data_IF_973320275023
#
_entry.id   IF_973320275023
#
_cell.length_a   1.000
_cell.length_b   1.000
_cell.length_c   1.000
_cell.angle_alpha   90.00
_cell.angle_beta   90.00
_cell.angle_gamma   90.00
#
_symmetry.space_group_name_H-M   'P 1'
#
loop_
_entity.id
_entity.type
_entity.pdbx_description
1 polymer ?
#
# COMPACT_ATOMS: atom_id res chain seq x y z
N UNK A 1 -1.16 12.77 9.30
CA UNK A 1 -2.98 12.68 9.74
C UNK A 1 -3.19 13.31 10.66
N UNK A 2 -2.16 13.83 11.71
CA UNK A 2 -2.48 14.24 13.28
C UNK A 2 -3.08 13.76 13.98
N UNK A 3 -3.04 12.31 13.91
CA UNK A 3 -2.99 11.64 15.15
C UNK A 3 -2.20 11.24 15.70
N UNK A 4 -2.19 11.71 17.08
CA UNK A 4 -1.35 11.32 18.42
C UNK A 4 -1.63 10.05 18.94
N UNK A 5 -0.91 9.13 18.57
CA UNK A 5 -1.15 7.28 19.08
C UNK A 5 -0.36 7.70 20.60
N UNK A 6 -1.39 6.97 21.61
CA UNK A 6 -1.14 6.95 23.28
C UNK A 6 0.03 6.35 23.85
N UNK A 7 0.55 5.55 22.60
CA UNK A 7 1.57 4.21 22.90
C UNK A 7 2.89 4.77 22.23
N UNK A 8 4.12 3.72 22.72
CA UNK A 8 4.94 4.25 22.34
C UNK A 8 4.98 2.79 21.12
N UNK A 9 6.45 3.30 20.08
CA UNK A 9 6.63 1.63 19.51
C UNK A 9 6.93 0.59 20.33
N UNK A 10 7.54 0.36 21.00
CA UNK A 10 8.27 -0.55 21.58
C UNK A 10 6.77 -1.22 22.62
N UNK A 11 5.96 -0.43 23.05
CA UNK A 11 4.57 -0.94 23.14
C UNK A 11 3.39 -1.77 22.51
N UNK A 12 3.62 -0.99 21.35
CA UNK A 12 2.75 -1.80 19.86
C UNK A 12 3.40 -2.81 19.65
N UNK A 13 5.00 -2.81 19.90
CA UNK A 13 5.72 -4.01 19.14
C UNK A 13 5.44 -5.37 20.05
N UNK A 14 5.44 -4.58 21.50
CA UNK A 14 5.16 -5.92 22.61
C UNK A 14 3.61 -6.60 22.15
N UNK A 15 3.07 -5.77 22.14
CA UNK A 15 1.32 -6.15 21.95
C UNK A 15 1.14 -6.69 20.51
N UNK A 16 2.02 -6.26 19.65
CA UNK A 16 2.04 -7.64 18.30
C UNK A 16 2.51 -8.33 18.39
N UNK A 17 3.61 -8.74 19.02
CA UNK A 17 4.52 -10.31 19.45
C UNK A 17 3.48 -10.63 20.11
N UNK A 18 2.93 -10.22 21.01
CA UNK A 18 2.03 -10.95 22.47
C UNK A 18 0.34 -11.26 21.36
N UNK A 19 -0.05 -11.11 20.81
CA UNK A 19 -1.15 -11.42 19.63
C UNK A 19 -0.69 -12.39 18.87
N UNK A 20 0.56 -12.32 17.96
CA UNK A 20 0.69 -13.79 17.53
C UNK A 20 1.10 -14.75 18.20
N UNK A 21 1.62 -14.87 19.12
CA UNK A 21 2.07 -15.84 19.91
C UNK A 21 0.85 -16.59 20.54
N UNK A 22 -0.08 -15.46 21.13
CA UNK A 22 -1.41 -16.23 21.56
C UNK A 22 -2.35 -16.80 21.01
N UNK A 23 -2.40 -16.12 19.72
CA UNK A 23 -3.10 -16.84 18.58
C UNK A 23 -2.35 -18.04 17.69
N UNK A 24 -1.43 -18.09 18.17
CA UNK A 24 -0.52 -19.51 17.30
C UNK A 24 -0.53 -19.43 15.81
N UNK A 25 -0.09 -17.77 15.45
CA UNK A 25 0.04 -17.31 14.11
C UNK A 25 1.38 -17.38 13.76
N UNK A 26 1.54 -18.65 12.58
CA UNK A 26 2.96 -19.05 11.90
C UNK A 26 3.07 -17.83 11.12
N UNK A 27 2.03 -17.97 9.77
CA UNK A 27 2.19 -17.24 8.68
C UNK A 27 1.33 -16.78 8.78
N UNK A 28 1.27 -15.47 8.99
CA UNK A 28 0.17 -14.79 8.50
C UNK A 28 0.57 -13.31 8.40
N UNK A 29 -0.77 -12.00 8.93
CA UNK A 29 -0.80 -10.59 8.72
C UNK A 29 -0.80 -10.21 10.13
N UNK A 30 -0.27 -9.21 10.21
CA UNK A 30 -0.45 -8.16 11.51
C UNK A 30 -1.07 -6.91 11.12
N UNK A 31 -1.85 -6.48 11.65
CA UNK A 31 -2.45 -5.29 11.24
C UNK A 31 -2.75 -4.14 12.29
N UNK A 32 -2.05 -3.12 12.77
CA UNK A 32 -2.31 -2.23 13.72
C UNK A 32 -2.76 -1.28 12.96
N UNK A 33 -4.43 -1.24 13.74
CA UNK A 33 -5.62 0.04 12.86
C UNK A 33 -5.48 1.33 14.29
N UNK A 34 -5.86 2.25 13.49
CA UNK A 34 -5.25 3.72 14.61
C UNK A 34 -6.38 4.42 14.25
N UNK A 35 -7.33 4.93 14.72
CA UNK A 35 -8.44 5.90 13.66
C UNK A 35 -8.93 6.85 15.46
N UNK A 36 -9.79 7.85 15.36
CA UNK A 36 -10.06 8.67 15.37
C UNK A 36 -11.77 8.02 16.14
N UNK A 37 -11.96 8.55 17.37
CA UNK A 37 -13.10 8.11 18.04
C UNK A 37 -14.59 8.78 17.93
N UNK A 38 -15.61 8.79 18.26
CA UNK A 38 -16.83 9.04 17.65
C UNK A 38 -17.49 10.36 18.77
N UNK A 39 -16.65 10.68 19.34
CA UNK A 39 -17.04 11.96 20.38
C UNK A 39 -17.72 13.21 20.02
N UNK A 40 -17.12 13.65 18.57
CA UNK A 40 -17.85 14.39 17.59
C UNK A 40 -18.06 14.22 16.75
N UNK A 41 -18.98 14.32 16.05
CA UNK A 41 -19.70 14.76 14.51
C UNK A 41 -19.22 16.25 14.15
N UNK A 42 -18.28 15.99 13.57
CA UNK A 42 -17.75 17.21 13.16
C UNK A 42 -16.67 16.93 11.69
N UNK A 43 -16.13 18.26 11.69
CA UNK A 43 -15.04 18.48 10.21
C UNK A 43 -13.46 18.21 11.26
N UNK A 44 -13.29 18.79 12.62
CA UNK A 44 -12.94 18.92 13.67
C UNK A 44 -12.95 17.86 14.58
N UNK A 45 -11.65 17.30 14.53
CA UNK A 45 -11.34 16.19 15.13
C UNK A 45 -10.54 16.02 16.58
N UNK A 46 -10.29 17.39 16.92
CA UNK A 46 -9.51 17.61 17.96
C UNK A 46 -9.08 17.01 19.15
N UNK A 47 -11.59 17.03 19.51
CA UNK A 47 -11.64 16.83 20.88
C UNK A 47 -11.92 15.31 21.05
N UNK A 48 -11.28 14.25 19.80
CA UNK A 48 -11.74 13.11 20.03
C UNK A 48 -10.35 11.94 20.65
N UNK A 49 -11.05 10.80 20.76
CA UNK A 49 -10.09 9.93 21.54
C UNK A 49 -9.30 8.89 20.28
N UNK A 50 -8.37 9.45 20.62
CA UNK A 50 -7.30 7.84 19.40
C UNK A 50 -7.74 6.43 20.29
N UNK A 51 -7.74 5.74 18.94
CA UNK A 51 -8.22 4.15 19.54
C UNK A 51 -7.22 3.64 18.86
N UNK A 52 -6.60 2.71 19.07
CA UNK A 52 -5.45 1.73 18.73
C UNK A 52 -6.36 -0.10 18.77
N UNK A 53 -6.17 -0.91 17.91
CA UNK A 53 -6.28 -2.02 17.42
C UNK A 53 -4.85 -2.72 17.08
N UNK A 54 -4.73 -4.03 17.66
CA UNK A 54 -3.92 -5.03 16.45
C UNK A 54 -4.35 -6.33 15.90
N UNK A 55 -4.72 -6.50 14.72
CA UNK A 55 -5.67 -8.13 14.71
C UNK A 55 -4.25 -8.50 13.90
N UNK A 56 -4.21 -9.58 14.06
CA UNK A 56 -3.56 -11.20 13.44
C UNK A 56 -4.63 -12.05 13.12
N UNK A 57 -4.07 -13.09 11.92
CA UNK A 57 -5.04 -13.79 11.52
C UNK A 57 -3.94 -14.57 10.12
N UNK A 58 -3.92 -15.71 10.21
CA UNK A 58 -3.57 -16.89 9.13
C UNK A 58 -3.79 -16.12 7.83
N UNK A 59 -2.69 -15.60 7.15
CA UNK A 59 -2.31 -15.17 5.33
C UNK A 59 -1.58 -15.96 4.73
N UNK A 60 -2.35 -16.65 3.97
CA UNK A 60 -1.22 -17.23 2.63
C UNK A 60 -0.55 -15.96 1.70
N UNK A 61 -0.61 -16.34 0.23
CA UNK A 61 0.03 -15.82 -0.72
C UNK A 61 -1.23 -14.61 -0.94
N UNK A 62 -0.88 -13.73 -1.34
CA UNK A 62 -1.84 -12.66 -2.32
C UNK A 62 -2.46 -13.30 -3.31
N UNK A 63 -1.33 -13.71 -3.90
CA UNK A 63 -1.59 -14.59 -5.44
C UNK A 63 -1.34 -15.64 -5.27
N UNK A 64 -2.34 -17.01 -6.05
CA UNK A 64 -2.60 -18.38 -6.38
C UNK A 64 -0.46 -18.87 -6.66
N UNK A 65 -0.25 -19.59 -5.83
CA UNK A 65 1.79 -19.75 -6.37
C UNK A 65 1.79 -19.89 -7.91
N UNK A 66 0.30 -20.66 -8.68
CA UNK A 66 0.67 -20.26 -9.95
C UNK A 66 0.77 -18.95 -10.55
N UNK A 67 0.30 -17.88 -10.53
CA UNK A 67 0.41 -16.84 -10.89
C UNK A 67 1.74 -16.09 -10.20
N UNK A 68 2.78 -16.66 -9.40
CA UNK A 68 3.67 -16.08 -9.25
C UNK A 68 4.88 -16.13 -10.22
N UNK A 69 4.22 -17.68 -11.46
CA UNK A 69 5.33 -18.09 -11.99
C UNK A 69 4.63 -17.62 -13.51
N UNK A 70 3.40 -17.44 -13.60
CA UNK A 70 2.49 -17.19 -15.42
C UNK A 70 2.51 -15.36 -15.25
N UNK A 71 2.13 -14.92 -14.18
CA UNK A 71 2.31 -13.92 -13.80
C UNK A 71 0.70 -13.48 -13.67
N UNK A 72 0.34 -12.28 -13.59
CA UNK A 72 -0.40 -11.67 -13.63
C UNK A 72 -1.09 -10.92 -15.05
N UNK A 73 -2.41 -10.32 -14.81
CA UNK A 73 -3.38 -9.54 -16.12
C UNK A 73 -3.77 -8.49 -15.22
N UNK A 74 -3.37 -7.10 -15.80
CA UNK A 74 -3.95 -5.71 -15.64
C UNK A 74 -4.39 -5.20 -16.35
N UNK A 75 -5.42 -4.23 -15.92
CA UNK A 75 -6.19 -3.69 -16.75
C UNK A 75 -5.82 -1.98 -16.46
N UNK A 76 -6.27 -1.14 -17.02
CA UNK A 76 -5.54 0.18 -16.46
C UNK A 76 -7.06 0.65 -16.18
N UNK A 77 -6.96 1.45 -14.43
CA UNK A 77 -7.74 2.31 -14.00
C UNK A 77 -8.49 3.23 -14.70
N UNK A 78 -9.81 3.49 -14.67
CA UNK A 78 -10.36 5.14 -14.78
C UNK A 78 -9.78 5.75 -14.23
N UNK A 79 -9.52 5.38 -12.38
CA UNK A 79 -9.74 6.31 -11.48
C UNK A 79 -7.27 6.73 -11.49
N UNK A 80 -7.22 7.89 -11.25
CA UNK A 80 -6.05 8.61 -11.29
C UNK A 80 -5.47 8.48 -9.46
N UNK A 81 -4.53 7.85 -9.50
CA UNK A 81 -3.81 8.83 -8.18
C UNK A 81 -4.33 10.29 -7.64
N UNK A 82 -4.21 10.43 -6.51
CA UNK A 82 -3.98 12.26 -6.64
C UNK A 82 -3.06 13.38 -6.50
N UNK A 83 -3.23 14.38 -7.16
CA UNK A 83 -1.67 15.00 -7.04
C UNK A 83 -1.25 15.14 -5.81
N UNK A 84 0.03 15.58 -5.51
CA UNK A 84 0.20 16.55 -4.60
C UNK A 84 -0.15 17.39 -4.39
N UNK A 85 -0.72 17.67 -3.24
CA UNK A 85 -1.33 18.42 -2.00
C UNK A 85 -3.10 18.84 -2.05
N UNK A 86 -3.49 17.63 -3.06
CA UNK A 86 -4.69 17.04 -3.06
C UNK A 86 -5.45 16.51 -1.75
N UNK A 87 -4.35 15.85 -1.38
CA UNK A 87 -4.63 14.53 -0.08
C UNK A 87 -3.23 14.14 0.54
N UNK A 88 -3.40 13.95 1.60
CA UNK A 88 -2.10 13.50 2.50
C UNK A 88 -1.73 11.98 1.54
N UNK A 89 -1.33 11.95 0.60
CA UNK A 89 -1.32 10.85 -0.26
C UNK A 89 0.09 10.19 0.00
N UNK A 90 1.13 10.63 1.18
CA UNK A 90 2.01 9.46 1.85
C UNK A 90 1.30 8.90 2.93
N UNK A 91 0.30 8.65 3.44
CA UNK A 91 -0.43 8.21 4.53
C UNK A 91 -0.92 6.79 4.02
N UNK A 92 -0.86 6.01 5.34
CA UNK A 92 -1.61 4.47 4.89
C UNK A 92 -3.04 4.79 5.33
N UNK A 93 -3.75 5.84 5.22
CA UNK A 93 -4.97 5.83 5.23
C UNK A 93 -5.87 5.78 4.90
N UNK A 94 -6.91 5.17 5.41
CA UNK A 94 -8.57 4.25 4.36
C UNK A 94 -9.05 4.76 3.65
N UNK A 95 -8.88 6.36 3.78
CA UNK A 95 -9.92 6.81 2.50
C UNK A 95 -8.72 6.72 0.96
N UNK A 96 -7.88 6.76 1.48
CA UNK A 96 -7.20 6.88 -0.09
C UNK A 96 -7.20 5.38 -0.67
N UNK A 97 -7.72 4.06 -0.22
CA UNK A 97 -7.96 3.18 -0.68
C UNK A 97 -9.32 2.84 -1.54
N UNK A 98 -10.10 3.86 -0.94
CA UNK A 98 -11.47 3.68 -1.95
C UNK A 98 -10.72 3.47 -3.29
N UNK A 99 -10.51 4.50 -4.02
CA UNK A 99 -9.92 4.67 -5.67
C UNK A 99 -9.34 3.24 -5.92
N UNK A 100 -8.50 2.92 -5.05
CA UNK A 100 -8.07 1.52 -5.39
C UNK A 100 -8.73 -0.27 -5.20
N UNK A 101 -9.80 0.36 -4.13
CA UNK A 101 -11.02 -0.68 -4.13
C UNK A 101 -11.99 -0.81 -5.70
N UNK A 102 -12.32 0.62 -6.13
CA UNK A 102 -13.04 0.44 -7.09
C UNK A 102 -12.56 0.16 -8.31
N UNK A 103 -11.08 0.53 -8.35
CA UNK A 103 -10.25 -0.23 -9.58
C UNK A 103 -10.30 -1.52 -9.69
N UNK A 104 -9.96 -2.13 -8.51
CA UNK A 104 -9.66 -3.96 -8.34
C UNK A 104 -11.53 -4.03 -8.51
N UNK A 105 -12.20 -3.68 -7.87
CA UNK A 105 -13.30 -4.62 -8.57
C UNK A 105 -13.72 -4.26 -9.97
N UNK A 106 -13.48 -3.52 -10.71
CA UNK A 106 -14.06 -2.94 -11.94
C UNK A 106 -12.74 -4.24 -12.96
N UNK A 107 -11.19 -4.15 -12.54
CA UNK A 107 -10.67 -4.84 -13.17
C UNK A 107 -11.16 -6.68 -12.90
N UNK A 108 -12.02 -7.07 -12.11
CA UNK A 108 -11.96 -8.32 -11.51
C UNK A 108 -13.15 -8.42 -12.21
N UNK A 109 -14.22 -7.77 -12.73
CA UNK A 109 -15.69 -7.78 -13.13
C UNK A 109 -14.78 -8.03 -14.43
N UNK A 110 -14.03 -7.67 -15.42
CA UNK A 110 -13.33 -7.41 -16.93
C UNK A 110 -12.58 -8.75 -16.47
N UNK A 111 -12.36 -9.69 -15.85
CA UNK A 111 -11.65 -10.99 -15.75
C UNK A 111 -9.93 -10.91 -15.85
N UNK A 112 -9.84 -9.41 -15.28
CA UNK A 112 -7.91 -8.84 -14.97
C UNK A 112 -7.89 -9.15 -13.04
N UNK A 113 -6.59 -9.79 -13.37
CA UNK A 113 -6.37 -10.24 -11.38
C UNK A 113 -6.20 -8.73 -10.78
N UNK A 114 -6.01 -7.37 -11.41
CA UNK A 114 -5.66 -6.24 -10.73
C UNK A 114 -5.58 -5.08 -11.50
N UNK A 115 -5.37 -3.72 -11.27
CA UNK A 115 -5.49 -2.80 -12.19
C UNK A 115 -3.92 -2.23 -12.02
N UNK A 116 -3.53 -1.62 -13.23
CA UNK A 116 -2.55 -0.27 -13.06
C UNK A 116 -3.22 0.91 -13.25
N UNK A 117 -2.78 1.84 -12.18
CA UNK A 117 -3.00 3.33 -11.71
C UNK A 117 -1.96 4.35 -12.17
N UNK A 118 -2.70 5.21 -12.57
CA UNK A 118 -1.80 6.06 -13.29
C UNK A 118 -1.88 7.62 -12.06
N UNK A 119 -0.84 8.40 -12.13
CA UNK A 119 -1.30 9.53 -11.72
C UNK A 119 -2.04 10.76 -12.26
N UNK A 120 -1.80 11.52 -11.72
CA UNK A 120 -3.13 13.15 -12.49
C UNK A 120 -2.30 13.48 -13.34
N UNK A 121 -1.21 13.15 -14.02
CA UNK A 121 -0.60 13.78 -15.17
C UNK A 121 -0.65 12.20 -16.37
N UNK A 122 -1.28 10.65 -15.99
CA UNK A 122 -1.05 10.08 -16.97
C UNK A 122 0.10 9.29 -16.95
N UNK A 123 1.35 9.90 -15.83
CA UNK A 123 1.95 8.70 -15.50
C UNK A 123 1.58 7.45 -14.86
N UNK A 124 2.56 6.66 -14.93
CA UNK A 124 2.40 5.28 -14.36
C UNK A 124 2.91 5.13 -12.96
N UNK A 125 2.06 5.08 -11.74
CA UNK A 125 1.83 4.97 -10.83
C UNK A 125 2.10 3.67 -9.76
N UNK A 126 1.26 2.90 -9.53
CA UNK A 126 1.36 1.53 -8.97
C UNK A 126 0.54 0.87 -9.12
N UNK A 127 -0.17 -0.33 -8.99
CA UNK A 127 -1.05 -1.10 -8.96
C UNK A 127 -1.98 -1.20 -7.43
N UNK A 128 -2.95 -1.23 -7.48
CA UNK A 128 -4.34 -1.37 -6.36
C UNK A 128 -3.96 -0.99 -5.08
N UNK A 129 -2.61 -1.70 -5.04
CA UNK A 129 -2.41 -2.53 -3.68
C UNK A 129 -0.83 -2.62 -3.45
N UNK A 130 -0.04 -1.91 -4.83
CA UNK A 130 1.18 -2.79 -4.76
C UNK A 130 2.18 -2.09 -5.24
N UNK A 131 3.14 -1.13 -4.91
CA UNK A 131 4.35 -0.77 -6.09
C UNK A 131 4.79 -1.44 -7.15
N UNK A 132 5.00 -0.92 -8.23
CA UNK A 132 5.47 -1.21 -9.57
C UNK A 132 7.16 -1.10 -9.58
N UNK A 133 7.77 -2.19 -10.27
CA UNK A 133 8.72 -1.83 -11.23
C UNK A 133 8.83 -2.46 -12.31
N UNK A 134 9.73 -2.00 -13.24
CA UNK A 134 9.49 -2.33 -15.13
C UNK A 134 10.65 -2.67 -15.13
N UNK A 135 11.09 -3.64 -15.94
CA UNK A 135 12.27 -3.85 -16.48
C UNK A 135 12.83 -3.49 -18.14
N UNK A 136 13.25 -2.66 -18.73
CA UNK A 136 13.43 -1.90 -20.25
C UNK A 136 13.80 -3.09 -20.83
N UNK A 137 14.00 -3.08 -22.18
CA UNK A 137 14.69 -3.85 -23.50
C UNK A 137 16.37 -3.80 -23.04
N UNK A 138 16.79 -2.87 -22.20
CA UNK A 138 18.28 -2.95 -21.59
C UNK A 138 18.41 -3.51 -21.00
N UNK A 139 17.67 -4.11 -20.11
CA UNK A 139 17.47 -4.76 -18.90
C UNK A 139 17.61 -3.63 -17.40
N UNK A 140 17.45 -2.50 -17.76
CA UNK A 140 17.28 -1.50 -17.04
C UNK A 140 16.19 -1.69 -15.85
N UNK A 141 16.11 -1.45 -14.68
CA UNK A 141 15.14 -1.17 -13.74
C UNK A 141 14.24 0.11 -13.35
N UNK A 142 13.24 0.05 -13.55
CA UNK A 142 12.52 1.16 -13.49
C UNK A 142 11.26 1.24 -12.35
N UNK A 143 11.39 2.09 -11.84
CA UNK A 143 10.34 2.80 -10.84
C UNK A 143 9.77 3.48 -10.71
N UNK A 144 8.44 4.28 -10.81
CA UNK A 144 7.98 5.96 -10.51
C UNK A 144 8.36 6.28 -9.23
N UNK A 145 8.73 7.61 -9.19
CA UNK A 145 8.31 8.15 -8.37
C UNK A 145 7.12 8.33 -7.38
N UNK A 146 7.45 8.26 -5.93
CA UNK A 146 6.35 8.43 -5.31
C UNK A 146 6.14 9.55 -4.73
N UNK A 147 4.93 10.13 -5.93
CA UNK A 147 4.87 11.50 -5.25
C UNK A 147 3.22 11.63 -5.25
N UNK A 148 2.43 10.65 -5.58
CA UNK A 148 1.49 10.86 -5.42
C UNK A 148 0.65 9.13 -5.04
N UNK A 149 1.39 8.70 -4.61
CA UNK A 149 0.75 7.36 -3.85
C UNK A 149 2.37 6.61 -3.05
N UNK A 150 1.96 5.72 -2.21
CA UNK A 150 2.83 5.61 -0.92
C UNK A 150 4.25 4.62 -1.60
N UNK A 151 4.96 5.67 -0.72
CA UNK A 151 6.64 4.74 -0.97
C UNK A 151 6.83 3.76 0.35
N UNK A 152 6.12 2.56 -0.34
CA UNK A 152 6.39 1.27 0.25
C UNK A 152 7.88 0.70 0.87
N UNK A 153 7.25 0.19 1.84
CA UNK A 153 8.81 -0.28 2.49
C UNK A 153 9.81 -1.34 1.70
N UNK A 154 8.72 -2.26 1.16
CA UNK A 154 9.07 -3.43 0.10
C UNK A 154 9.88 -2.65 -1.25
N UNK A 155 9.40 -1.74 -1.64
CA UNK A 155 9.98 -0.71 -2.64
C UNK A 155 11.22 -0.05 -2.39
N UNK A 156 11.15 0.67 -1.30
CA UNK A 156 12.34 0.93 -0.75
C UNK A 156 13.61 -0.19 -0.14
N UNK A 157 13.08 -1.30 -0.41
CA UNK A 157 14.06 -2.18 0.14
C UNK A 157 14.98 -3.04 -1.22
N UNK A 158 13.83 -2.96 -2.03
CA UNK A 158 14.37 -3.44 -3.20
C UNK A 158 14.93 -2.91 -4.21
N UNK A 159 15.08 -1.05 -4.14
CA UNK A 159 16.12 -0.45 -4.87
C UNK A 159 17.23 -0.65 -4.68
N UNK A 160 17.67 -0.41 -2.85
CA UNK A 160 19.10 -0.30 -3.42
C UNK A 160 19.38 -2.44 -3.70
N UNK A 161 18.88 -3.14 -3.62
CA UNK A 161 19.36 -4.41 -4.09
C UNK A 161 19.57 -4.12 -5.76
N UNK A 162 18.73 -3.43 -6.34
CA UNK A 162 18.35 -3.26 -7.26
C UNK A 162 19.77 -2.73 -8.11
N UNK A 163 20.31 -1.49 -7.80
CA UNK A 163 21.61 -0.80 -7.92
C UNK A 163 22.83 -1.81 -7.90
N UNK A 164 22.88 -2.41 -6.82
CA UNK A 164 23.86 -3.70 -6.50
C UNK A 164 24.23 -4.91 -7.49
N UNK A 165 22.73 -5.15 -8.02
CA UNK A 165 22.35 -6.12 -8.95
C UNK A 165 22.14 -6.52 -10.09
N UNK A 166 20.96 -5.63 -10.35
CA UNK A 166 20.52 -4.68 -11.78
C UNK A 166 20.90 -3.12 -11.85
N UNK A 167 20.85 -2.55 -12.95
CA UNK A 167 20.59 -1.32 -12.94
C UNK A 167 19.19 -0.78 -12.97
N UNK A 168 19.19 0.19 -11.89
CA UNK A 168 17.89 0.95 -11.47
C UNK A 168 17.99 2.22 -11.30
N UNK A 169 16.89 2.37 -11.89
CA UNK A 169 16.56 4.18 -12.17
C UNK A 169 15.17 4.44 -11.37
N UNK A 170 14.73 5.54 -10.88
CA UNK A 170 13.51 5.98 -10.56
C UNK A 170 13.54 7.29 -11.60
N UNK A 171 12.20 6.53 -12.18
CA UNK A 171 11.84 7.98 -12.89
C UNK A 171 10.16 8.44 -13.30
N UNK A 172 9.96 9.25 -13.65
CA UNK A 172 8.48 9.61 -14.08
C UNK A 172 8.68 8.60 -15.09
N UNK A 173 7.40 7.24 -15.23
CA UNK A 173 7.30 6.54 -16.34
C UNK A 173 5.77 6.88 -17.30
N UNK A 174 6.33 7.52 -18.33
CA UNK A 174 5.55 7.62 -19.44
C UNK A 174 5.19 6.83 -20.04
#
# INVERSE_FOLDING_TARGET
MGIEIPYSEDEINVASNKIITTQKVDNGYVRPVIWRGSEMMAISAQQTKTHVAIATWEWGSYFDPKLKVEGIKLNISNWRRPAPNTIPWDTKASGLYMICTLSKHEAEKQGFTDSLMLDHEDNVAEATGANIFFKDRNGELHTPIPDSFLDGITRRTVIPVSYTHLRAHETPAN
#
